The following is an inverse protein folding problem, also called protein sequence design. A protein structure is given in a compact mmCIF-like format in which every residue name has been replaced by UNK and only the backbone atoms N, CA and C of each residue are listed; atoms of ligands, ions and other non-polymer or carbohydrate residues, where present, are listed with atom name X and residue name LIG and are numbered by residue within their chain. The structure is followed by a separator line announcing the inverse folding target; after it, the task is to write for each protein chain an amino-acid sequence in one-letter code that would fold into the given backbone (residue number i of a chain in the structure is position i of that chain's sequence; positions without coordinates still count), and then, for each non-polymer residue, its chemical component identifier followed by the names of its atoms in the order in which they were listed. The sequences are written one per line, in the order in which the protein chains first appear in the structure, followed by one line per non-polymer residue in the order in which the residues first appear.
data_IF_494977029678
#
_entry.id   IF_494977029678
#
_cell.length_a   1.000
_cell.length_b   1.000
_cell.length_c   1.000
_cell.angle_alpha   90.00
_cell.angle_beta   90.00
_cell.angle_gamma   90.00
#
_symmetry.space_group_name_H-M   'P 1'
#
loop_
_entity.id
_entity.type
_entity.pdbx_description
1 polymer ?
#
# COMPACT_ATOMS: atom_id res chain seq x y z
N UNK A 1 -27.73 -26.82 71.33
CA UNK A 1 -27.61 -25.92 72.33
C UNK A 1 -25.96 -25.42 72.41
N UNK A 2 -25.53 -24.18 72.82
CA UNK A 2 -23.93 -23.84 73.04
C UNK A 2 -22.61 -24.32 71.97
N UNK A 3 -21.81 -23.63 71.19
CA UNK A 3 -21.62 -21.97 71.56
C UNK A 3 -20.15 -21.68 71.92
N UNK A 4 -19.47 -21.40 70.90
CA UNK A 4 -18.37 -19.98 70.75
C UNK A 4 -17.12 -20.01 71.62
N UNK A 5 -15.72 -20.09 70.98
CA UNK A 5 -15.07 -18.45 70.88
C UNK A 5 -13.88 -19.37 70.50
N UNK A 6 -13.03 -19.00 69.26
CA UNK A 6 -12.48 -17.68 68.91
C UNK A 6 -10.90 -17.26 69.42
N UNK A 7 -9.92 -17.64 68.50
CA UNK A 7 -8.97 -16.52 68.26
C UNK A 7 -7.60 -17.32 66.99
N UNK A 8 -7.88 -16.14 66.26
CA UNK A 8 -7.09 -16.22 65.13
C UNK A 8 -5.71 -15.30 65.65
N UNK A 9 -4.13 -15.80 65.42
CA UNK A 9 -3.25 -15.15 65.38
C UNK A 9 -2.21 -14.95 63.95
N UNK A 10 -2.30 -13.61 63.71
CA UNK A 10 -1.31 -13.33 62.58
C UNK A 10 0.14 -12.94 62.99
N UNK A 11 0.88 -13.00 62.85
CA UNK A 11 2.20 -11.82 62.97
C UNK A 11 2.40 -11.12 62.46
N UNK A 12 1.94 -10.09 62.59
CA UNK A 12 2.51 -8.61 61.57
C UNK A 12 4.53 -8.45 61.85
N UNK A 13 4.51 -8.08 60.42
CA UNK A 13 5.85 -8.06 60.01
C UNK A 13 6.15 -7.29 59.01
N UNK A 14 5.71 -6.19 58.43
CA UNK A 14 6.77 -5.51 57.34
C UNK A 14 7.70 -4.97 57.99
N UNK A 15 8.65 -5.01 57.23
CA UNK A 15 9.97 -3.96 56.79
C UNK A 15 10.51 -4.55 55.44
N UNK A 16 10.90 -3.99 54.81
CA UNK A 16 11.35 -3.97 53.21
C UNK A 16 11.55 -5.11 52.75
N UNK A 17 11.87 -4.73 51.00
CA UNK A 17 11.76 -5.84 49.88
C UNK A 17 13.09 -6.23 49.56
N UNK A 18 14.06 -7.16 49.32
CA UNK A 18 14.97 -7.59 48.69
C UNK A 18 14.51 -7.19 47.21
N UNK A 19 14.96 -6.46 46.53
CA UNK A 19 16.08 -6.04 45.25
C UNK A 19 15.35 -6.52 44.23
N UNK A 20 14.48 -6.57 43.84
CA UNK A 20 13.94 -7.18 42.01
C UNK A 20 14.84 -6.02 40.86
N UNK A 21 16.00 -5.81 40.98
CA UNK A 21 16.92 -5.03 39.90
C UNK A 21 18.03 -5.50 39.39
N UNK A 22 18.20 -5.80 38.36
CA UNK A 22 19.44 -5.53 37.85
C UNK A 22 19.68 -6.72 36.60
N UNK A 23 19.28 -7.86 36.86
CA UNK A 23 19.41 -9.61 35.90
C UNK A 23 18.61 -9.60 34.47
N UNK A 24 18.01 -8.81 34.62
CA UNK A 24 17.45 -8.81 33.23
C UNK A 24 18.08 -7.72 31.94
N UNK A 25 19.27 -7.32 31.96
CA UNK A 25 20.08 -6.80 30.80
C UNK A 25 20.41 -7.54 29.84
N UNK A 26 21.08 -8.55 30.23
CA UNK A 26 21.58 -9.94 29.66
C UNK A 26 21.21 -10.11 28.90
N UNK A 27 19.90 -10.53 28.75
CA UNK A 27 18.78 -11.42 27.99
C UNK A 27 18.49 -10.49 26.72
N UNK A 28 17.73 -9.22 27.11
CA UNK A 28 17.37 -8.15 26.16
C UNK A 28 18.12 -8.09 25.04
N UNK A 29 19.36 -7.81 25.32
CA UNK A 29 20.21 -7.26 24.12
C UNK A 29 20.26 -8.20 23.05
N UNK A 30 20.85 -9.43 23.32
CA UNK A 30 20.26 -11.19 22.10
C UNK A 30 18.98 -10.97 21.25
N UNK A 31 17.60 -11.10 22.42
CA UNK A 31 16.76 -10.89 21.16
C UNK A 31 16.16 -9.60 20.70
N UNK A 32 17.04 -8.68 21.03
CA UNK A 32 16.46 -7.09 20.73
C UNK A 32 18.05 -7.61 18.96
N UNK A 33 18.71 -7.86 19.18
CA UNK A 33 19.59 -8.36 18.32
C UNK A 33 19.26 -8.82 17.14
N UNK A 34 18.59 -10.02 17.74
CA UNK A 34 17.57 -11.08 16.68
C UNK A 34 16.55 -10.30 16.11
N UNK A 35 16.06 -9.92 16.45
CA UNK A 35 14.93 -9.27 16.03
C UNK A 35 15.18 -8.12 15.25
N UNK A 36 16.09 -7.20 15.75
CA UNK A 36 16.58 -6.23 14.56
C UNK A 36 17.17 -7.23 13.40
N UNK A 37 17.88 -7.99 13.44
CA UNK A 37 18.33 -8.43 12.22
C UNK A 37 17.34 -9.47 10.89
N UNK A 38 16.22 -9.78 11.70
CA UNK A 38 15.09 -10.29 11.23
C UNK A 38 14.30 -8.78 10.45
N UNK A 39 14.11 -7.89 10.85
CA UNK A 39 13.34 -6.70 10.06
C UNK A 39 14.13 -6.10 9.16
N UNK A 40 15.98 -6.33 9.58
CA UNK A 40 17.04 -5.84 8.56
C UNK A 40 16.99 -7.07 7.29
N UNK A 41 16.55 -7.89 7.66
CA UNK A 41 16.76 -9.00 6.52
C UNK A 41 15.32 -9.01 5.51
N UNK A 42 13.92 -8.31 6.17
CA UNK A 42 13.00 -8.41 5.55
C UNK A 42 12.77 -6.94 4.79
N UNK A 43 13.74 -5.88 4.98
CA UNK A 43 13.96 -4.93 4.06
C UNK A 43 14.49 -5.22 2.99
N UNK A 44 15.74 -5.79 3.38
CA UNK A 44 16.78 -6.38 2.55
C UNK A 44 16.11 -6.90 0.94
N UNK A 45 14.72 -7.90 1.84
CA UNK A 45 14.19 -9.09 0.80
C UNK A 45 13.14 -7.98 0.34
N UNK A 46 12.42 -7.44 0.36
CA UNK A 46 11.55 -6.42 0.04
C UNK A 46 12.39 -5.59 -1.13
N UNK A 47 13.09 -4.99 -0.60
CA UNK A 47 13.35 -4.11 -1.93
C UNK A 47 14.29 -4.97 -2.82
N UNK A 48 14.95 -6.05 -2.63
CA UNK A 48 15.54 -7.60 -3.52
C UNK A 48 14.10 -7.08 -4.59
N UNK A 49 12.91 -7.50 -4.24
CA UNK A 49 11.32 -8.17 -4.65
C UNK A 49 11.05 -7.04 -5.54
N UNK A 50 11.52 -5.65 -5.24
CA UNK A 50 11.31 -4.44 -5.87
C UNK A 50 12.26 -4.49 -7.03
N UNK A 51 13.09 -4.36 -7.44
CA UNK A 51 14.36 -4.74 -8.53
C UNK A 51 14.32 -5.64 -9.01
N UNK A 52 13.23 -6.99 -8.72
CA UNK A 52 12.86 -8.12 -9.17
C UNK A 52 11.98 -7.69 -10.51
N UNK A 53 11.12 -7.27 -9.69
CA UNK A 53 9.99 -6.38 -10.44
C UNK A 53 10.09 -5.90 -11.52
N UNK A 54 11.03 -4.26 -11.17
CA UNK A 54 11.83 -3.96 -12.53
C UNK A 54 12.27 -5.02 -13.60
N UNK A 55 13.40 -5.94 -13.47
CA UNK A 55 13.60 -6.84 -14.27
C UNK A 55 12.84 -7.52 -14.78
N UNK A 56 12.00 -7.93 -14.46
CA UNK A 56 11.18 -8.86 -15.44
C UNK A 56 9.85 -8.18 -15.68
N UNK A 57 9.83 -7.21 -15.79
CA UNK A 57 8.69 -5.53 -16.64
C UNK A 57 9.62 -4.99 -17.41
N UNK A 58 11.21 -5.68 -17.64
CA UNK A 58 11.81 -5.38 -18.96
C UNK A 58 11.97 -6.14 -20.11
N UNK A 59 11.20 -7.37 -20.02
CA UNK A 59 11.25 -8.40 -20.27
C UNK A 59 10.55 -7.88 -22.36
N UNK A 60 8.97 -7.87 -21.83
CA UNK A 60 8.00 -7.43 -22.80
C UNK A 60 8.74 -5.80 -23.32
N UNK A 61 9.34 -5.30 -22.94
CA UNK A 61 10.33 -3.98 -23.56
C UNK A 61 10.70 -4.64 -24.62
N UNK A 62 12.03 -5.72 -24.41
CA UNK A 62 12.97 -6.04 -25.39
C UNK A 62 12.23 -6.75 -26.58
N UNK A 63 11.13 -7.23 -25.87
CA UNK A 63 10.38 -7.72 -27.35
C UNK A 63 9.63 -6.91 -28.21
N UNK A 64 8.71 -5.24 -27.59
CA UNK A 64 8.29 -5.02 -28.21
C UNK A 64 8.30 -3.57 -27.36
N UNK A 65 8.48 -2.68 -28.58
CA UNK A 65 8.97 -1.06 -28.19
C UNK A 65 7.79 -0.55 -27.66
N UNK A 66 6.61 -1.14 -27.93
CA UNK A 66 5.37 -0.34 -27.27
C UNK A 66 4.48 -1.27 -26.29
N UNK A 67 5.32 -1.73 -25.51
CA UNK A 67 5.09 -3.44 -24.23
C UNK A 67 3.55 -2.06 -23.74
N UNK A 68 4.53 -1.25 -23.03
CA UNK A 68 3.52 -0.47 -22.28
C UNK A 68 2.85 0.22 -22.81
N UNK A 69 2.38 0.98 -24.09
CA UNK A 69 1.76 1.91 -24.86
C UNK A 69 0.79 1.67 -25.98
N UNK A 70 -0.19 1.35 -25.33
CA UNK A 70 -1.13 0.75 -26.13
C UNK A 70 -2.67 1.15 -26.05
N UNK A 71 -3.31 1.58 -26.94
CA UNK A 71 -5.02 1.65 -26.98
C UNK A 71 -5.04 2.89 -25.71
N UNK A 72 -5.98 2.85 -24.61
CA UNK A 72 -5.80 3.82 -23.76
C UNK A 72 -4.78 4.53 -23.13
N UNK A 73 -3.65 4.10 -23.21
CA UNK A 73 -2.69 3.97 -22.08
C UNK A 73 -1.62 5.00 -23.55
N UNK A 74 -1.75 4.97 -24.38
CA UNK A 74 -1.34 5.63 -26.18
C UNK A 74 -2.25 6.85 -26.22
N UNK A 75 -3.58 6.65 -25.91
CA UNK A 75 -3.94 7.79 -26.79
C UNK A 75 -4.81 8.98 -25.50
N UNK A 76 -5.04 8.25 -24.49
CA UNK A 76 -5.65 9.10 -23.25
C UNK A 76 -4.94 9.00 -21.97
N UNK A 77 -3.81 8.23 -21.60
CA UNK A 77 -3.34 8.37 -20.25
C UNK A 77 -2.08 8.73 -20.53
N UNK A 78 -1.43 8.75 -20.91
CA UNK A 78 -0.01 9.35 -21.69
C UNK A 78 0.21 10.83 -21.97
N UNK A 79 -0.79 10.87 -22.96
CA UNK A 79 -0.70 12.17 -23.28
C UNK A 79 -1.26 13.43 -21.84
N UNK A 80 -2.07 13.01 -21.17
CA UNK A 80 -2.73 13.68 -19.73
C UNK A 80 -1.22 13.64 -18.88
N UNK A 81 -0.77 12.53 -18.95
CA UNK A 81 0.04 12.56 -17.80
C UNK A 81 1.29 13.44 -18.38
N UNK A 82 1.58 13.62 -19.22
CA UNK A 82 2.66 14.14 -19.72
C UNK A 82 2.17 15.64 -19.53
N UNK A 83 1.08 15.79 -19.75
CA UNK A 83 0.68 17.59 -19.60
C UNK A 83 0.62 17.63 -18.64
N UNK A 84 -0.43 17.05 -17.00
CA UNK A 84 0.28 17.40 -15.91
C UNK A 84 1.77 17.19 -15.44
N UNK A 85 1.96 16.26 -15.81
CA UNK A 85 4.00 16.43 -15.69
C UNK A 85 4.67 17.94 -16.02
N UNK A 86 3.72 18.39 -17.01
CA UNK A 86 4.63 19.28 -17.90
C UNK A 86 4.35 20.70 -17.04
N UNK A 87 2.65 20.91 -16.77
CA UNK A 87 2.45 21.83 -16.25
C UNK A 87 2.81 21.99 -14.75
N UNK A 88 3.24 21.54 -14.00
CA UNK A 88 3.81 21.42 -12.08
C UNK A 88 5.49 21.06 -12.08
N UNK A 89 5.66 20.76 -13.14
CA UNK A 89 7.53 21.30 -13.67
C UNK A 89 7.44 22.71 -14.64
N UNK A 90 6.41 22.85 -14.87
CA UNK A 90 6.68 24.70 -15.59
C UNK A 90 6.23 25.92 -15.05
N UNK A 91 4.59 25.93 -14.56
CA UNK A 91 3.97 26.72 -13.80
C UNK A 91 4.15 26.45 -12.39
N UNK A 92 4.57 25.14 -11.45
CA UNK A 92 4.60 25.19 -10.21
C UNK A 92 3.02 24.51 -9.67
N UNK A 93 2.24 24.23 -10.30
CA UNK A 93 1.05 23.90 -9.72
C UNK A 93 0.73 22.37 -10.38
N UNK A 94 -0.82 22.08 -9.26
CA UNK A 94 -1.04 20.80 -10.01
C UNK A 94 -2.52 21.24 -10.61
N UNK A 95 -2.58 20.97 -12.12
CA UNK A 95 -3.67 21.09 -12.78
C UNK A 95 -4.37 20.23 -12.60
N UNK A 96 -6.29 21.18 -11.51
CA UNK A 96 -7.45 20.82 -11.49
C UNK A 96 -7.85 20.77 -12.95
N UNK A 97 -7.89 21.91 -13.43
CA UNK A 97 -8.32 21.78 -14.39
C UNK A 97 -7.19 22.16 -16.08
N UNK A 98 -7.67 21.88 -17.41
CA UNK A 98 -7.07 22.49 -18.62
C UNK A 98 -8.05 23.00 -20.01
N UNK A 99 -7.54 24.22 -20.20
CA UNK A 99 -8.40 24.43 -21.30
C UNK A 99 -7.57 24.15 -22.80
N UNK A 100 -6.85 23.27 -22.63
CA UNK A 100 -5.68 22.55 -23.57
C UNK A 100 -6.79 20.91 -24.61
N UNK A 101 -7.81 21.19 -23.64
CA UNK A 101 -8.13 19.44 -24.12
C UNK A 101 -9.52 19.82 -25.03
N UNK A 102 -10.25 19.56 -26.38
CA UNK A 102 -11.61 19.52 -26.66
C UNK A 102 -12.93 18.86 -25.95
N UNK A 103 -12.44 17.61 -25.28
CA UNK A 103 -12.94 17.44 -24.06
C UNK A 103 -12.44 17.15 -22.75
N UNK A 104 -13.06 16.66 -21.17
CA UNK A 104 -12.45 16.12 -20.20
C UNK A 104 -11.37 17.02 -19.81
N UNK A 105 -11.36 18.55 -19.67
CA UNK A 105 -10.44 19.71 -19.44
C UNK A 105 -10.60 19.29 -17.97
N UNK A 106 -12.04 18.73 -17.20
CA UNK A 106 -11.75 18.58 -15.58
C UNK A 106 -11.16 17.40 -14.97
N UNK A 107 -9.54 17.82 -15.16
CA UNK A 107 -8.69 16.64 -14.49
C UNK A 107 -8.91 16.65 -12.94
N UNK A 108 -9.87 16.86 -12.45
CA UNK A 108 -9.94 16.77 -10.88
C UNK A 108 -11.14 15.76 -10.79
N UNK A 109 -12.36 15.71 -11.59
CA UNK A 109 -13.37 15.14 -12.02
C UNK A 109 -13.15 14.08 -12.20
N UNK A 110 -11.89 13.83 -13.31
CA UNK A 110 -11.65 12.76 -14.13
C UNK A 110 -10.83 11.58 -12.94
N UNK A 111 -11.37 10.58 -12.07
CA UNK A 111 -10.70 10.11 -10.76
C UNK A 111 -9.76 9.17 -11.38
N UNK A 112 -9.98 8.39 -12.66
CA UNK A 112 -8.78 7.72 -13.10
C UNK A 112 -6.88 8.37 -14.14
N UNK A 113 -6.85 9.62 -13.27
CA UNK A 113 -5.61 10.50 -13.61
C UNK A 113 -4.59 10.36 -12.23
N UNK A 114 -5.01 10.33 -11.06
CA UNK A 114 -4.42 10.14 -9.84
C UNK A 114 -3.82 11.74 -9.49
N UNK A 115 -4.59 12.97 -9.44
CA UNK A 115 -4.26 14.06 -9.62
C UNK A 115 -3.66 14.20 -7.90
N UNK A 116 -4.56 13.56 -7.19
CA UNK A 116 -4.50 14.08 -5.67
C UNK A 116 -3.26 12.35 -5.04
N UNK A 117 -2.66 11.88 -6.32
CA UNK A 117 -1.56 10.22 -5.64
C UNK A 117 -0.52 11.41 -5.68
N UNK A 118 -0.04 11.94 -4.75
CA UNK A 118 1.42 12.46 -4.61
C UNK A 118 2.50 11.74 -5.05
N UNK A 119 2.62 9.98 -5.47
CA UNK A 119 3.21 8.95 -5.98
C UNK A 119 3.23 9.47 -7.51
N UNK A 120 2.16 9.58 -7.54
CA UNK A 120 1.59 9.45 -9.33
C UNK A 120 2.26 11.20 -9.70
N UNK A 121 2.00 12.15 -8.75
CA UNK A 121 2.54 13.21 -9.40
C UNK A 121 3.90 13.44 -9.63
N UNK A 122 4.76 12.70 -8.75
CA UNK A 122 6.36 12.87 -8.62
C UNK A 122 6.42 12.08 -9.91
N UNK A 123 5.73 10.86 -9.96
CA UNK A 123 6.01 9.99 -11.65
C UNK A 123 5.85 11.22 -12.82
N UNK A 124 4.78 11.89 -12.76
CA UNK A 124 4.59 11.72 -14.00
C UNK A 124 5.09 13.83 -14.43
N UNK A 125 5.88 14.40 -13.17
CA UNK A 125 6.95 15.55 -13.04
C UNK A 125 8.04 14.99 -13.70
N UNK A 126 8.61 13.65 -13.62
CA UNK A 126 9.62 12.95 -14.31
C UNK A 126 9.73 12.88 -15.77
N UNK A 127 8.15 12.90 -16.65
CA UNK A 127 7.89 12.74 -17.87
C UNK A 127 8.32 13.55 -18.91
N UNK A 128 8.40 14.80 -18.76
CA UNK A 128 8.57 15.83 -19.30
C UNK A 128 10.11 15.44 -19.93
N UNK A 129 10.87 15.18 -18.94
CA UNK A 129 12.38 15.34 -19.81
C UNK A 129 12.75 13.37 -20.33
N UNK A 130 11.83 12.55 -20.67
CA UNK A 130 11.81 11.65 -21.70
C UNK A 130 10.65 12.18 -22.99
N UNK A 131 11.50 11.81 -23.77
CA UNK A 131 12.03 12.38 -25.24
C UNK A 131 10.39 11.60 -26.12
N UNK A 132 10.25 10.50 -25.76
CA UNK A 132 9.26 9.44 -26.36
C UNK A 132 8.03 8.89 -25.18
N UNK A 133 6.96 8.95 -25.76
CA UNK A 133 5.58 8.34 -25.47
C UNK A 133 5.56 7.03 -24.80
N UNK A 134 6.37 6.55 -25.32
CA UNK A 134 6.09 5.15 -25.56
C UNK A 134 7.65 4.71 -24.14
N UNK A 135 8.66 5.43 -23.85
CA UNK A 135 9.58 5.29 -23.00
C UNK A 135 8.82 5.96 -21.47
N UNK A 136 8.21 7.01 -21.58
CA UNK A 136 7.70 7.46 -20.78
C UNK A 136 6.24 6.44 -19.79
N UNK A 137 5.57 5.36 -20.99
CA UNK A 137 5.00 4.86 -20.15
C UNK A 137 5.67 3.22 -19.92
N UNK A 138 6.50 3.09 -20.83
CA UNK A 138 7.27 1.98 -19.84
C UNK A 138 8.09 2.25 -18.15
N UNK A 139 8.63 3.77 -18.41
CA UNK A 139 9.27 4.71 -17.05
C UNK A 139 8.16 4.00 -16.02
N UNK A 140 6.94 4.20 -16.11
CA UNK A 140 5.79 4.64 -15.12
C UNK A 140 5.30 3.22 -14.58
N UNK A 141 5.51 2.19 -15.91
CA UNK A 141 4.75 1.22 -15.74
C UNK A 141 5.99 0.17 -14.44
N UNK A 142 6.86 0.19 -15.24
CA UNK A 142 8.37 -0.78 -14.45
C UNK A 142 8.49 -0.34 -12.94
N UNK A 143 8.13 1.03 -13.29
CA UNK A 143 8.01 1.29 -11.35
C UNK A 143 7.56 0.73 -10.41
N UNK A 144 5.44 0.87 -10.89
CA UNK A 144 5.05 -0.14 -10.48
C UNK A 144 4.70 -1.47 -10.57
N UNK A 145 5.54 -1.97 -10.83
CA UNK A 145 5.76 -3.51 -11.70
C UNK A 145 6.99 -3.59 -10.06
N UNK A 146 7.82 -2.82 -9.37
CA UNK A 146 8.56 -3.03 -8.57
C UNK A 146 7.42 -2.77 -7.67
N UNK A 147 6.84 -1.69 -7.29
CA UNK A 147 5.58 -1.45 -6.22
C UNK A 147 5.02 -2.95 -6.01
N UNK A 148 4.67 -3.67 -7.07
CA UNK A 148 3.71 -4.94 -7.29
C UNK A 148 4.53 -5.98 -6.60
N UNK A 149 5.76 -6.08 -7.08
CA UNK A 149 6.61 -7.44 -7.42
C UNK A 149 6.47 -6.88 -5.27
N UNK A 150 7.13 -6.27 -5.05
CA UNK A 150 7.82 -5.49 -3.30
C UNK A 150 6.50 -5.99 -2.29
N UNK A 151 5.04 -5.36 -2.90
CA UNK A 151 4.11 -5.78 -1.94
C UNK A 151 3.45 -7.03 -1.89
N UNK A 152 3.64 -7.72 -2.92
CA UNK A 152 3.54 -9.23 -3.11
C UNK A 152 4.17 -10.08 -2.19
N UNK A 153 5.43 -9.68 -2.35
CA UNK A 153 6.33 -10.48 -1.44
C UNK A 153 5.89 -9.68 -0.10
N UNK A 154 5.89 -8.78 0.29
CA UNK A 154 5.50 -8.38 2.08
C UNK A 154 3.82 -8.62 2.40
N UNK A 155 2.77 -9.18 1.36
CA UNK A 155 1.62 -9.55 1.50
C UNK A 155 1.78 -11.36 1.85
N UNK A 156 3.03 -11.83 1.39
CA UNK A 156 2.98 -13.21 1.18
C UNK A 156 4.13 -13.10 2.66
N UNK A 157 4.79 -12.51 3.25
CA UNK A 157 4.95 -12.56 4.19
C UNK A 157 4.49 -12.54 5.64
N UNK A 158 4.03 -11.58 5.45
CA UNK A 158 2.48 -11.32 6.47
C UNK A 158 1.42 -12.60 6.11
N UNK A 159 1.21 -13.11 5.43
CA UNK A 159 0.35 -14.64 5.72
C UNK A 159 1.29 -15.28 6.02
N UNK A 160 2.70 -15.43 6.62
CA UNK A 160 3.38 -16.69 7.33
C UNK A 160 4.24 -17.25 6.28
N UNK A 161 4.78 -16.88 4.76
CA UNK A 161 4.96 -17.73 3.79
C UNK A 161 6.38 -17.12 4.03
N UNK A 162 6.77 -18.72 3.92
CA UNK A 162 8.70 -18.50 3.84
C UNK A 162 9.75 -17.43 2.60
N UNK A 163 10.48 -16.99 2.64
CA UNK A 163 11.32 -15.96 1.42
C UNK A 163 11.06 -16.49 0.65
N UNK A 164 11.38 -18.08 0.26
CA UNK A 164 11.47 -18.33 -1.54
C UNK A 164 10.49 -18.48 -1.90
N UNK A 165 9.07 -18.84 -1.13
CA UNK A 165 7.82 -18.70 -1.73
C UNK A 165 7.26 -17.06 -2.00
N UNK A 166 7.81 -16.46 -0.98
CA UNK A 166 7.45 -14.99 -1.75
C UNK A 166 7.89 -14.33 -2.63
N UNK A 167 8.95 -14.82 -2.87
CA UNK A 167 9.56 -14.69 -4.02
C UNK A 167 8.96 -14.79 -5.48
N UNK A 168 8.07 -16.48 -5.40
CA UNK A 168 7.73 -17.12 -6.28
C UNK A 168 6.44 -16.16 -6.30
N UNK A 169 5.79 -15.95 -5.27
CA UNK A 169 4.32 -15.29 -5.06
C UNK A 169 4.15 -13.65 -6.33
N UNK A 170 5.75 -13.09 -5.77
CA UNK A 170 6.00 -11.91 -6.54
C UNK A 170 6.22 -12.34 -7.97
N UNK A 171 7.25 -12.96 -8.34
CA UNK A 171 7.20 -13.27 -9.68
C UNK A 171 5.86 -13.51 -10.28
N UNK A 172 5.44 -14.46 -9.61
CA UNK A 172 3.93 -14.56 -10.47
C UNK A 172 3.17 -13.55 -10.32
N UNK A 173 2.96 -12.91 -9.89
CA UNK A 173 1.74 -11.61 -9.66
C UNK A 173 2.84 -10.42 -10.89
N UNK A 174 4.10 -10.24 -10.96
CA UNK A 174 4.61 -9.29 -12.04
C UNK A 174 4.93 -10.45 -13.58
N UNK A 175 4.55 -11.53 -13.70
CA UNK A 175 5.04 -12.38 -14.90
C UNK A 175 3.18 -12.95 -15.44
N UNK A 176 2.23 -12.03 -14.40
CA UNK A 176 0.63 -12.09 -14.93
C UNK A 176 0.12 -11.59 -16.44
N UNK A 177 -0.56 -12.64 -17.24
CA UNK A 177 -0.24 -11.89 -18.21
C UNK A 177 -1.54 -11.12 -18.26
N UNK A 178 -3.08 -11.12 -17.57
CA UNK A 178 -3.87 -10.34 -17.71
C UNK A 178 -3.52 -9.17 -17.35
N UNK A 179 -2.49 -9.01 -16.04
CA UNK A 179 -2.21 -7.59 -15.33
C UNK A 179 -1.04 -7.65 -16.54
N UNK A 180 -0.49 -7.61 -17.45
CA UNK A 180 0.46 -7.11 -18.28
C UNK A 180 -0.28 -6.72 -19.72
N UNK A 181 -1.27 -7.99 -20.22
CA UNK A 181 -1.98 -7.51 -21.40
C UNK A 181 -2.81 -6.31 -21.26
N UNK A 182 -3.75 -6.41 -20.39
CA UNK A 182 -5.51 -5.47 -20.15
C UNK A 182 -4.71 -4.33 -19.26
N UNK A 183 -3.99 -4.17 -18.56
CA UNK A 183 -3.46 -3.54 -17.37
C UNK A 183 -2.67 -2.55 -17.34
N UNK A 184 -1.47 -3.32 -17.85
CA UNK A 184 -0.09 -2.49 -18.02
C UNK A 184 0.11 -1.54 -19.14
N UNK A 185 -0.43 -1.91 -20.39
CA UNK A 185 -0.33 -1.89 -21.50
C UNK A 185 -1.98 -0.52 -22.39
N UNK A 186 -2.66 -1.03 -21.16
CA UNK A 186 -3.82 -0.13 -21.85
C UNK A 186 -4.63 0.87 -20.79
N UNK A 187 -5.24 -0.35 -19.65
CA UNK A 187 -5.95 0.83 -18.47
C UNK A 187 -5.28 0.60 -17.49
N UNK A 188 -4.33 1.59 -17.58
CA UNK A 188 -2.86 1.83 -16.80
C UNK A 188 -3.49 2.03 -15.59
N UNK A 189 -4.69 3.03 -14.79
CA UNK A 189 -5.22 2.96 -13.68
C UNK A 189 -5.18 2.12 -12.84
N UNK A 190 -6.34 1.01 -13.25
CA UNK A 190 -5.98 -0.52 -13.08
C UNK A 190 -4.94 -1.38 -12.37
N UNK A 191 -4.08 -1.10 -12.79
CA UNK A 191 -2.72 -1.87 -13.09
C UNK A 191 -2.00 -1.10 -11.83
N UNK A 192 -1.30 0.55 -11.88
CA UNK A 192 -1.35 1.11 -10.58
C UNK A 192 -2.09 0.90 -9.04
N UNK A 193 -3.65 1.20 -9.70
CA UNK A 193 -4.58 0.53 -8.34
C UNK A 193 -4.49 -0.55 -7.69
N UNK A 194 -3.81 -1.46 -8.50
CA UNK A 194 -3.76 -2.65 -8.04
C UNK A 194 -2.42 -3.02 -7.05
N UNK A 195 -1.40 -2.18 -7.96
CA UNK A 195 0.09 -1.86 -7.32
C UNK A 195 0.06 -1.26 -5.77
N UNK A 196 -0.80 -0.64 -5.47
CA UNK A 196 -1.05 0.31 -4.00
C UNK A 196 -2.05 -1.05 -3.05
N UNK A 197 -3.01 -1.81 -4.07
CA UNK A 197 -3.97 -2.52 -3.12
C UNK A 197 -3.39 -3.90 -2.35
N UNK A 198 -1.89 -4.36 -2.76
CA UNK A 198 -1.02 -5.55 -2.70
C UNK A 198 -0.62 -4.89 -0.91
N UNK A 199 -0.12 -3.71 -1.13
CA UNK A 199 0.17 -2.95 0.28
C UNK A 199 -0.91 -2.69 1.27
N UNK A 200 -1.75 -2.19 0.96
CA UNK A 200 -3.08 -1.87 1.25
C UNK A 200 -3.22 -3.05 2.43
N UNK A 201 -3.67 -4.17 1.42
CA UNK A 201 -3.95 -5.66 2.23
C UNK A 201 -3.25 -6.24 3.09
N UNK A 202 -2.43 -6.00 2.46
CA UNK A 202 -0.77 -6.40 3.81
C UNK A 202 -0.84 -5.77 5.26
N UNK A 203 -0.99 -4.31 5.01
CA UNK A 203 -0.98 -3.50 6.05
C UNK A 203 -2.00 -3.51 6.81
N UNK A 204 -3.19 -3.86 6.48
CA UNK A 204 -4.49 -4.01 6.89
C UNK A 204 -4.45 -5.39 8.16
N UNK A 205 -4.19 -6.39 7.24
CA UNK A 205 -3.69 -7.57 7.84
C UNK A 205 -2.30 -7.38 9.38
N UNK A 206 -2.17 -6.80 9.26
CA UNK A 206 -1.08 -5.90 10.75
C UNK A 206 -1.37 -5.21 11.24
N UNK A 207 -2.35 -4.10 10.69
CA UNK A 207 -2.90 -2.96 11.41
C UNK A 207 -2.91 -2.95 13.25
N UNK A 208 -3.40 -3.91 13.84
CA UNK A 208 -3.34 -4.12 14.94
C UNK A 208 -2.19 -4.55 15.73
N UNK A 209 -1.42 -4.89 14.90
CA UNK A 209 0.65 -5.49 15.06
C UNK A 209 1.37 -4.24 15.75
N UNK A 210 0.72 -2.92 15.38
CA UNK A 210 1.96 -1.77 15.65
C UNK A 210 1.23 -0.58 15.20
N UNK A 211 1.13 0.99 15.88
CA UNK A 211 0.85 2.32 15.15
C UNK A 211 1.57 2.37 13.67
N UNK A 212 2.24 1.98 13.54
CA UNK A 212 3.13 2.42 12.09
C UNK A 212 2.67 1.29 11.38
N UNK A 213 1.98 -0.19 11.50
CA UNK A 213 1.23 -0.57 10.56
C UNK A 213 0.17 -0.24 10.28
N UNK A 214 -0.36 0.30 11.30
CA UNK A 214 -2.09 1.36 11.28
C UNK A 214 -2.05 2.27 10.29
N UNK A 215 -0.83 3.18 10.64
CA UNK A 215 -0.71 4.33 10.07
C UNK A 215 -0.16 3.81 8.42
N UNK A 216 0.75 3.03 8.25
CA UNK A 216 0.95 2.30 6.79
C UNK A 216 -0.19 1.80 6.07
N UNK A 217 -1.40 1.46 6.54
CA UNK A 217 -2.43 0.29 6.25
C UNK A 217 -3.31 1.84 5.17
N UNK A 218 -3.42 3.09 6.48
CA UNK A 218 -4.35 4.22 6.12
C UNK A 218 -3.74 5.10 5.08
N UNK A 219 -2.19 5.05 5.01
CA UNK A 219 -1.98 5.88 3.84
C UNK A 219 -1.84 4.85 2.43
N UNK A 220 -1.76 3.20 2.35
CA UNK A 220 -1.79 2.72 1.45
C UNK A 220 -2.90 2.48 0.60
N UNK A 221 -4.03 2.45 1.45
CA UNK A 221 -5.52 2.29 1.29
C UNK A 221 -5.67 4.04 0.34
N UNK A 222 -5.14 5.19 0.79
CA UNK A 222 -5.11 6.22 0.40
C UNK A 222 -4.50 6.40 -0.98
N UNK A 223 -3.62 6.04 -1.58
CA UNK A 223 -2.94 5.87 -2.60
C UNK A 223 -3.92 5.05 -3.39
N UNK A 224 -3.72 3.79 -3.01
CA UNK A 224 -4.75 3.16 -3.71
C UNK A 224 -6.08 3.82 -4.29
N UNK A 225 -6.87 4.67 -3.79
CA UNK A 225 -7.94 4.81 -4.04
C UNK A 225 -7.77 5.89 -4.95
N UNK A 226 -7.08 6.68 -4.43
CA UNK A 226 -6.73 8.29 -5.12
C UNK A 226 -6.18 8.20 -6.91
N UNK A 227 -5.68 6.86 -7.24
CA UNK A 227 -5.50 6.66 -8.74
C UNK A 227 -6.91 6.45 -9.24
N UNK A 228 -7.71 5.93 -8.81
CA UNK A 228 -9.21 6.69 -9.19
C UNK A 228 -9.74 5.28 -9.82
N UNK A 229 -9.36 4.41 -9.21
CA UNK A 229 -10.15 2.52 -10.42
C UNK A 229 -10.98 1.88 -9.09
N UNK A 230 -12.40 1.38 -10.11
CA UNK A 230 -13.75 1.15 -9.01
C UNK A 230 -13.42 0.37 -8.85
N UNK A 231 -12.92 -0.93 -9.29
CA UNK A 231 -12.71 -2.41 -9.22
C UNK A 231 -11.98 -2.72 -8.42
N UNK A 232 -10.88 -2.20 -8.18
CA UNK A 232 -9.67 -2.45 -6.87
C UNK A 232 -10.17 -1.83 -5.88
N UNK A 233 -10.88 -0.65 -5.60
CA UNK A 233 -11.71 0.12 -4.73
C UNK A 233 -13.24 -0.55 -3.78
N UNK A 234 -13.64 -1.41 -4.87
CA UNK A 234 -14.86 -1.82 -4.48
C UNK A 234 -13.73 -3.55 -4.03
N UNK A 235 -13.08 -4.56 -4.90
CA UNK A 235 -12.39 -5.38 -4.23
C UNK A 235 -11.49 -5.69 -2.82
N UNK A 236 -11.04 -4.28 -2.71
CA UNK A 236 -10.38 -3.95 -1.26
C UNK A 236 -11.61 -3.54 -0.56
N UNK A 237 -12.13 -2.65 -0.52
CA UNK A 237 -13.43 -2.15 0.64
C UNK A 237 -14.21 -3.52 0.92
N UNK A 238 -14.24 -4.56 0.21
CA UNK A 238 -15.25 -6.11 0.33
C UNK A 238 -14.34 -6.73 1.47
N UNK A 239 -12.95 -7.08 1.05
CA UNK A 239 -11.91 -7.60 1.64
C UNK A 239 -11.52 -7.07 2.92
N UNK A 240 -11.32 -5.77 3.25
CA UNK A 240 -10.94 -5.23 4.21
C UNK A 240 -12.31 -4.90 5.54
N UNK A 241 -13.56 -4.86 4.57
CA UNK A 241 -14.76 -5.16 5.73
C UNK A 241 -14.61 -6.68 6.30
N UNK A 242 -14.83 -7.28 5.46
CA UNK A 242 -15.24 -8.68 5.68
C UNK A 242 -13.82 -9.17 6.77
N UNK A 243 -12.98 -8.84 6.19
CA UNK A 243 -11.37 -9.11 7.39
C UNK A 243 -11.82 -8.53 8.60
N UNK A 244 -12.43 -7.09 8.48
CA UNK A 244 -11.96 -6.62 9.85
C UNK A 244 -13.50 -6.81 10.85
N UNK A 245 -14.73 -7.27 9.91
CA UNK A 245 -15.66 -7.79 10.98
C UNK A 245 -15.00 -9.28 11.41
N UNK A 246 -14.48 -10.14 10.56
CA UNK A 246 -13.79 -11.54 11.24
C UNK A 246 -12.91 -11.39 12.18
N UNK A 247 -12.53 -10.25 12.54
CA UNK A 247 -11.31 -10.02 13.96
C UNK A 247 -12.01 -10.06 15.22
N UNK A 248 -13.10 -9.02 14.75
CA UNK A 248 -13.78 -8.04 15.78
C UNK A 248 -14.48 -8.91 16.43
N UNK A 249 -15.11 -10.02 15.55
CA UNK A 249 -15.96 -11.25 15.78
C UNK A 249 -15.36 -12.25 16.59
N UNK A 250 -14.09 -12.51 16.76
CA UNK A 250 -13.22 -13.62 16.71
C UNK A 250 -12.22 -13.32 18.12
N UNK A 251 -11.58 -11.10 18.41
CA UNK A 251 -10.84 -11.31 19.20
C UNK A 251 -11.88 -10.54 20.48
N UNK A 252 -12.89 -9.79 19.76
CA UNK A 252 -14.40 -8.76 20.45
C UNK A 252 -13.55 -8.26 21.75
N UNK A 253 -12.22 -7.49 21.17
CA UNK A 253 -11.19 -6.11 21.96
C UNK A 253 -11.33 -5.01 21.31
N UNK A 254 -10.88 -4.22 21.88
CA UNK A 254 -10.66 -2.64 21.05
C UNK A 254 -9.57 -2.54 19.82
N UNK A 255 -8.76 -3.35 19.79
CA UNK A 255 -7.39 -3.93 18.83
C UNK A 255 -7.65 -4.41 17.90
N UNK A 256 -8.60 -5.14 17.61
CA UNK A 256 -9.55 -5.99 16.64
C UNK A 256 -10.67 -4.93 15.76
N UNK A 257 -10.64 -3.66 16.24
CA UNK A 257 -11.33 -2.58 15.11
C UNK A 257 -10.60 -1.91 14.62
N UNK A 258 -8.78 -1.86 14.88
CA UNK A 258 -7.74 -1.20 14.20
C UNK A 258 -7.88 -1.87 12.61
N UNK A 259 -7.91 -2.77 11.98
CA UNK A 259 -8.04 -2.81 10.22
C UNK A 259 -9.60 -1.84 10.32
N UNK A 260 -10.37 -2.15 10.71
CA UNK A 260 -11.90 -1.36 10.16
C UNK A 260 -11.75 0.48 10.36
N UNK A 261 -10.89 0.81 11.45
CA UNK A 261 -10.59 2.16 11.32
C UNK A 261 -9.45 2.76 10.61
N UNK A 262 -7.92 1.88 10.28
CA UNK A 262 -8.08 1.94 8.94
C UNK A 262 -8.70 1.62 7.73
N UNK A 263 -9.38 1.26 7.16
CA UNK A 263 -10.24 1.06 5.74
C UNK A 263 -10.73 2.05 6.12
N UNK A 264 -11.83 2.61 6.91
CA UNK A 264 -12.38 4.13 7.22
C UNK A 264 -11.99 5.23 7.12
N UNK A 265 -10.71 5.25 7.66
CA UNK A 265 -9.89 6.50 7.75
C UNK A 265 -9.06 6.38 6.39
N UNK A 266 -8.75 5.24 5.89
CA UNK A 266 -8.06 5.63 4.50
C UNK A 266 -9.05 6.19 3.60
N UNK A 267 -10.45 5.42 3.66
CA UNK A 267 -11.57 5.59 2.65
C UNK A 267 -11.90 7.23 2.68
N UNK A 268 -11.88 7.55 4.00
CA UNK A 268 -12.35 9.24 4.28
C UNK A 268 -11.18 10.07 3.48
N UNK A 269 -10.02 9.65 3.55
CA UNK A 269 -9.39 10.74 3.23
C UNK A 269 -8.94 11.00 2.17
N UNK A 270 -9.47 9.75 1.18
CA UNK A 270 -9.70 9.75 -0.20
C UNK A 270 -10.61 9.99 -0.98
N UNK A 271 -11.77 10.48 0.38
CA UNK A 271 -13.38 11.27 -0.50
C UNK A 271 -12.98 12.33 -1.03
N UNK A 272 -11.80 13.31 -0.97
CA UNK A 272 -11.59 14.74 -1.86
C UNK A 272 -11.51 14.07 -3.39
N UNK A 273 -11.10 12.87 -3.52
CA UNK A 273 -10.79 12.50 -4.74
C UNK A 273 -12.22 12.02 -5.36
N UNK A 274 -13.24 11.93 -4.66
CA UNK A 274 -14.71 11.51 -5.22
C UNK A 274 -15.64 12.85 -5.22
N UNK A 275 -15.56 13.74 -4.45
CA UNK A 275 -16.52 14.59 -4.18
C UNK A 275 -16.50 15.05 -5.73
N UNK A 276 -15.79 16.10 -6.46
CA UNK A 276 -15.61 16.38 -7.55
C UNK A 276 -16.77 15.48 -8.49
N UNK A 277 -15.94 14.25 -8.80
CA UNK A 277 -16.90 13.45 -9.64
C UNK A 277 -18.03 13.25 -9.21
N UNK A 278 -18.72 13.12 -8.44
CA UNK A 278 -19.93 13.04 -7.37
C UNK A 278 -20.79 14.93 -7.42
N UNK A 279 -20.68 15.65 -7.37
CA UNK A 279 -20.75 16.97 -7.52
C UNK A 279 -21.28 17.30 -9.19
N UNK A 280 -20.64 16.40 -10.13
CA UNK A 280 -21.17 16.63 -11.77
C UNK A 280 -22.35 15.77 -12.12
N UNK A 281 -22.79 15.00 -11.33
CA UNK A 281 -24.27 14.26 -11.40
C UNK A 281 -25.23 14.80 -11.15
#
# INVERSE_FOLDING_TARGET
ENGITEQTSIPEGFSNPPRFVWERYKVHSSCIGHQVNLENKNYKNIFISFLMGIFLSIIPIVIHSDAYCRDDMQVQYMPTFYAIGSTILHAHLVPFITTHTWFGGNLIGEFQYGILNPIELALYSILPFIKSIQYGADFIAVFHYGILSSGMFFLAKTLGISDKFSYVAAATAVTNNFIYYWYASSWFPQFTSISFMVWAIAFTLRANQSKWYFLAAIISIYLMITIGFPQTIIAFTTFGLIYSFLEIFKYKNIQSCLPLLAVALGGMSALISFLPSVAML
#
